data_IF_903617136044
#
_entry.id   IF_903617136044
#
_cell.length_a   1.000
_cell.length_b   1.000
_cell.length_c   1.000
_cell.angle_alpha   90.00
_cell.angle_beta   90.00
_cell.angle_gamma   90.00
#
_symmetry.space_group_name_H-M   'P 1'
#
loop_
_entity.id
_entity.type
_entity.pdbx_description
1 polymer ?
#
# COMPACT_ATOMS: atom_id res chain seq x y z
N UNK A 1 42.04 -15.95 -15.98
CA UNK A 1 40.58 -16.57 -16.01
C UNK A 1 40.48 -14.91 -15.31
N UNK A 2 40.01 -14.32 -16.33
CA UNK A 2 39.40 -12.56 -16.30
C UNK A 2 37.67 -12.65 -15.83
N UNK A 3 37.04 -12.82 -14.51
CA UNK A 3 35.63 -12.79 -14.99
C UNK A 3 34.91 -11.19 -15.25
N UNK A 4 34.98 -11.75 -16.44
CA UNK A 4 33.68 -10.80 -17.07
C UNK A 4 32.65 -10.68 -16.67
N UNK A 5 32.24 -9.77 -15.63
CA UNK A 5 30.68 -9.85 -15.58
C UNK A 5 29.98 -9.08 -16.14
N UNK A 6 28.71 -10.67 -17.11
CA UNK A 6 28.23 -9.89 -18.40
C UNK A 6 26.82 -9.05 -18.03
N UNK A 7 26.61 -8.56 -16.98
CA UNK A 7 25.64 -8.01 -16.56
C UNK A 7 26.02 -6.43 -15.66
N UNK A 8 26.33 -5.69 -17.06
CA UNK A 8 26.09 -3.81 -16.16
C UNK A 8 24.45 -3.64 -16.46
N UNK A 9 24.56 -3.29 -15.54
CA UNK A 9 22.98 -2.93 -15.23
C UNK A 9 23.11 -1.14 -15.68
N UNK A 10 21.83 -1.78 -16.40
CA UNK A 10 21.71 -0.22 -17.06
C UNK A 10 20.43 0.91 -16.90
N UNK A 11 20.84 1.69 -16.47
CA UNK A 11 20.00 2.78 -15.28
C UNK A 11 19.11 3.48 -16.47
N UNK A 12 19.33 3.45 -17.49
CA UNK A 12 18.33 4.57 -17.90
C UNK A 12 16.33 3.68 -18.33
N UNK A 13 16.27 3.22 -17.12
CA UNK A 13 14.57 2.21 -17.43
C UNK A 13 13.87 2.99 -15.83
N UNK A 14 13.42 3.84 -16.02
CA UNK A 14 12.76 4.41 -14.73
C UNK A 14 11.56 4.34 -15.06
N UNK A 15 11.22 2.66 -14.24
CA UNK A 15 10.23 2.19 -13.19
C UNK A 15 10.38 1.64 -12.01
N UNK A 16 11.50 1.18 -11.42
CA UNK A 16 12.15 0.14 -10.89
C UNK A 16 11.52 0.06 -9.82
N UNK A 17 11.36 1.53 -9.20
CA UNK A 17 10.68 1.17 -7.69
C UNK A 17 9.14 1.06 -7.53
N UNK A 18 8.27 1.64 -8.90
CA UNK A 18 7.35 1.10 -9.29
C UNK A 18 6.50 -0.59 -9.23
N UNK A 19 7.75 -0.86 -9.85
CA UNK A 19 8.05 -2.20 -10.13
C UNK A 19 8.39 -3.24 -9.04
N UNK A 20 9.38 -2.66 -8.60
CA UNK A 20 9.59 -3.54 -7.18
C UNK A 20 8.23 -3.43 -6.28
N UNK A 21 7.60 -2.38 -5.90
CA UNK A 21 6.26 -2.14 -5.20
C UNK A 21 5.88 -2.84 -5.69
N UNK A 22 5.59 -2.83 -6.59
CA UNK A 22 4.68 -3.95 -7.46
C UNK A 22 4.91 -5.49 -7.69
N UNK A 23 6.23 -6.06 -7.86
CA UNK A 23 6.53 -7.07 -7.59
C UNK A 23 6.37 -7.56 -6.00
N UNK A 24 6.41 -6.97 -4.91
CA UNK A 24 6.35 -7.22 -3.64
C UNK A 24 4.89 -8.07 -3.12
N UNK A 25 4.13 -6.40 -3.84
CA UNK A 25 2.50 -6.69 -3.69
C UNK A 25 2.21 -7.72 -4.65
N UNK A 26 2.43 -8.31 -6.22
CA UNK A 26 2.19 -9.15 -6.79
C UNK A 26 2.63 -10.43 -6.00
N UNK A 27 3.78 -10.56 -4.91
CA UNK A 27 4.62 -11.56 -4.77
C UNK A 27 3.56 -11.58 -3.43
N UNK A 28 3.05 -11.46 -2.65
CA UNK A 28 2.39 -11.23 -1.83
C UNK A 28 0.99 -11.46 -1.95
N UNK A 29 0.60 -10.61 -3.34
CA UNK A 29 -0.94 -11.74 -3.69
C UNK A 29 -0.92 -12.77 -4.20
N UNK A 30 0.45 -13.40 -4.91
CA UNK A 30 0.37 -14.52 -5.47
C UNK A 30 0.61 -15.58 -4.22
N UNK A 31 1.05 -14.98 -2.78
CA UNK A 31 1.36 -15.91 -1.70
C UNK A 31 -0.28 -16.61 -1.32
N UNK A 32 -0.95 -15.37 -1.14
CA UNK A 32 -2.40 -15.10 -0.72
C UNK A 32 -3.17 -16.30 -1.74
N UNK A 33 -3.23 -16.19 -2.73
CA UNK A 33 -3.66 -17.34 -4.05
C UNK A 33 -3.16 -18.58 -3.74
N UNK A 34 -2.24 -18.91 -3.54
CA UNK A 34 -1.44 -20.17 -3.50
C UNK A 34 -2.10 -20.55 -1.59
N UNK A 35 -1.54 -19.61 -1.14
CA UNK A 35 -2.62 -20.07 0.48
C UNK A 35 -3.92 -20.43 0.69
N UNK A 36 -5.13 -19.68 -0.46
CA UNK A 36 -6.15 -19.13 -0.57
C UNK A 36 -6.45 -21.14 -1.60
N UNK A 37 -5.87 -21.63 -2.50
CA UNK A 37 -5.92 -22.69 -3.43
C UNK A 37 -4.96 -24.08 -2.49
N UNK A 38 -4.51 -23.71 -0.96
CA UNK A 38 -3.85 -24.89 -0.69
C UNK A 38 -5.00 -25.04 0.63
N UNK A 39 -5.50 -24.14 1.01
CA UNK A 39 -6.54 -24.02 1.81
C UNK A 39 -8.26 -25.04 1.85
N UNK A 40 -8.13 -24.69 0.43
CA UNK A 40 -9.54 -25.84 -0.28
C UNK A 40 -9.42 -27.01 0.15
N UNK A 41 -10.22 -27.54 0.60
CA UNK A 41 -10.52 -28.97 1.32
C UNK A 41 -11.21 -30.22 0.38
N UNK A 42 -10.83 -31.17 0.21
CA UNK A 42 -12.29 -32.06 0.23
C UNK A 42 -13.28 -32.99 1.18
N UNK A 43 -14.51 -33.06 1.44
CA UNK A 43 -15.17 -33.47 2.02
C UNK A 43 -15.57 -34.95 2.30
N UNK A 44 -15.10 -36.12 2.26
CA UNK A 44 -15.76 -37.21 1.96
C UNK A 44 -16.88 -37.30 3.49
N UNK A 45 -18.45 -37.59 3.14
CA UNK A 45 -19.02 -38.22 3.76
C UNK A 45 -19.15 -39.41 3.70
N UNK A 46 -19.02 -40.09 5.09
CA UNK A 46 -19.62 -41.30 5.04
C UNK A 46 -20.83 -41.46 6.39
N UNK A 47 -21.39 -42.53 6.40
CA UNK A 47 -22.02 -42.99 7.42
C UNK A 47 -21.95 -42.47 8.79
N UNK A 48 -20.51 -42.84 9.09
CA UNK A 48 -20.35 -42.79 10.88
C UNK A 48 -19.00 -41.37 10.59
N UNK A 49 -18.24 -40.95 9.78
CA UNK A 49 -17.09 -40.44 9.65
C UNK A 49 -17.40 -39.30 8.76
N UNK A 50 -16.65 -38.31 9.10
CA UNK A 50 -16.55 -37.43 7.61
C UNK A 50 -14.73 -37.73 7.59
N UNK A 51 -14.28 -37.58 6.25
CA UNK A 51 -12.67 -37.17 6.46
C UNK A 51 -12.72 -35.51 5.46
N UNK A 52 -11.67 -35.02 5.77
CA UNK A 52 -11.28 -34.05 5.17
C UNK A 52 -9.84 -33.81 4.76
N UNK A 53 -9.65 -34.08 2.98
CA UNK A 53 -8.31 -34.06 2.84
C UNK A 53 -8.04 -32.74 2.15
N UNK A 54 -6.80 -32.55 2.47
CA UNK A 54 -6.21 -31.30 1.72
C UNK A 54 -6.14 -31.23 0.06
N UNK A 55 -6.17 -30.46 -0.83
CA UNK A 55 -6.45 -30.07 -2.03
C UNK A 55 -5.08 -31.18 -2.26
N UNK A 56 -3.59 -31.01 -1.57
CA UNK A 56 -2.40 -32.16 -2.01
C UNK A 56 -2.97 -33.12 -1.59
N UNK A 57 -3.98 -33.86 -0.98
CA UNK A 57 -4.33 -35.16 -0.27
C UNK A 57 -2.93 -35.57 0.56
N UNK A 58 -1.95 -34.19 1.34
CA UNK A 58 -0.67 -34.50 2.21
C UNK A 58 -1.53 -34.76 3.30
N UNK A 59 -2.53 -33.94 3.89
CA UNK A 59 -3.45 -34.00 4.97
C UNK A 59 -4.63 -34.38 5.21
N UNK A 60 -4.93 -35.79 5.76
CA UNK A 60 -6.28 -36.10 6.27
C UNK A 60 -6.37 -36.14 7.52
N UNK A 61 -7.42 -35.09 7.86
CA UNK A 61 -8.08 -35.16 9.30
C UNK A 61 -9.51 -35.99 9.11
N UNK A 62 -9.59 -37.24 9.83
CA UNK A 62 -10.98 -37.90 10.31
C UNK A 62 -11.83 -37.51 11.30
N UNK A 63 -12.80 -37.60 11.46
CA UNK A 63 -13.59 -36.89 12.21
C UNK A 63 -15.01 -37.75 12.45
N UNK A 64 -15.28 -38.39 13.50
CA UNK A 64 -16.67 -39.22 13.58
C UNK A 64 -17.99 -37.97 13.81
N UNK A 65 -18.85 -38.92 12.88
CA UNK A 65 -19.93 -37.26 13.12
C UNK A 65 -20.40 -37.68 14.55
N UNK A 66 -20.08 -38.47 15.42
CA UNK A 66 -20.85 -38.73 17.02
C UNK A 66 -19.58 -37.49 17.63
N UNK A 67 -18.51 -37.15 17.53
CA UNK A 67 -17.37 -36.44 17.69
C UNK A 67 -18.51 -35.00 17.87
N UNK A 68 -18.79 -34.63 16.88
CA UNK A 68 -19.72 -33.29 16.50
C UNK A 68 -20.81 -33.12 17.49
N UNK A 69 -20.66 -32.03 18.10
CA UNK A 69 -21.53 -31.62 19.48
C UNK A 69 -22.55 -30.72 19.29
N UNK A 70 -21.99 -29.32 18.33
CA UNK A 70 -22.99 -28.24 17.82
C UNK A 70 -22.28 -27.81 16.54
N UNK A 71 -23.17 -26.84 15.81
CA UNK A 71 -22.73 -25.97 14.41
C UNK A 71 -23.37 -24.96 14.62
N UNK A 72 -22.77 -24.02 13.81
CA UNK A 72 -23.26 -22.70 13.19
C UNK A 72 -22.93 -22.19 11.92
N UNK A 73 -24.07 -21.35 11.45
CA UNK A 73 -23.93 -20.71 10.39
C UNK A 73 -24.40 -19.60 9.85
N UNK A 74 -22.65 -18.66 9.47
CA UNK A 74 -23.05 -17.45 9.06
C UNK A 74 -22.85 -17.22 7.34
N UNK A 75 -24.43 -16.45 7.28
CA UNK A 75 -24.39 -16.10 5.86
C UNK A 75 -24.02 -14.66 5.41
N UNK A 76 -23.19 -14.53 4.21
CA UNK A 76 -22.63 -13.09 3.97
C UNK A 76 -22.97 -13.51 2.96
N UNK A 77 -22.52 -11.87 2.33
CA UNK A 77 -22.76 -11.32 1.23
C UNK A 77 -22.52 -10.49 0.77
N UNK A 78 -21.64 -10.23 -0.83
CA UNK A 78 -21.48 -9.29 -1.21
C UNK A 78 -22.25 -8.58 -2.57
N UNK A 79 -21.65 -7.68 -3.23
CA UNK A 79 -22.83 -7.11 -4.31
C UNK A 79 -23.23 -8.36 -5.17
N UNK A 80 -22.67 -9.63 -5.76
CA UNK A 80 -22.66 -9.88 -6.81
C UNK A 80 -23.11 -11.63 -6.28
N UNK A 81 -22.52 -12.08 -5.22
CA UNK A 81 -22.76 -13.28 -4.13
C UNK A 81 -23.17 -13.57 -2.95
N UNK A 82 -23.76 -14.57 -2.36
CA UNK A 82 -23.80 -14.56 -1.39
C UNK A 82 -23.12 -16.27 -0.87
N UNK A 83 -22.66 -16.46 0.23
CA UNK A 83 -22.61 -17.41 0.72
C UNK A 83 -22.76 -18.28 2.23
N UNK A 84 -22.61 -19.29 2.46
CA UNK A 84 -22.82 -19.73 3.93
C UNK A 84 -21.26 -20.28 4.29
N UNK A 85 -21.28 -19.75 5.73
CA UNK A 85 -20.05 -20.68 6.27
C UNK A 85 -20.65 -21.41 7.24
N UNK A 86 -20.42 -22.71 7.52
CA UNK A 86 -20.88 -23.36 8.14
C UNK A 86 -19.58 -24.07 8.96
N UNK A 87 -19.67 -23.42 10.33
CA UNK A 87 -18.67 -23.99 11.72
C UNK A 87 -19.08 -25.31 12.45
N UNK A 88 -18.46 -26.82 12.55
CA UNK A 88 -18.60 -27.62 13.19
C UNK A 88 -17.82 -27.19 14.40
N UNK A 89 -18.36 -27.91 15.65
CA UNK A 89 -17.67 -27.79 16.87
C UNK A 89 -17.46 -29.45 17.42
N UNK A 90 -16.30 -29.63 17.14
CA UNK A 90 -15.85 -31.63 17.63
C UNK A 90 -16.13 -31.35 19.27
N UNK A 91 -16.36 -32.49 20.19
CA UNK A 91 -16.51 -32.14 21.78
C UNK A 91 -14.68 -32.19 21.99
N UNK A 92 -13.68 -32.05 21.34
CA UNK A 92 -12.30 -32.20 21.33
C UNK A 92 -12.14 -30.60 21.23
N UNK A 93 -12.82 -29.68 20.78
CA UNK A 93 -12.44 -28.15 20.77
C UNK A 93 -12.30 -27.74 19.30
N UNK A 94 -12.26 -28.88 18.53
CA UNK A 94 -11.58 -28.09 17.32
C UNK A 94 -13.02 -27.76 16.44
N UNK A 95 -12.59 -26.57 15.81
CA UNK A 95 -13.74 -26.03 14.71
C UNK A 95 -13.00 -26.45 13.61
N UNK A 96 -14.35 -26.54 12.67
CA UNK A 96 -14.15 -27.24 11.33
C UNK A 96 -15.06 -26.31 10.23
N UNK A 97 -14.19 -25.74 9.36
CA UNK A 97 -15.19 -24.67 7.97
C UNK A 97 -15.59 -25.09 7.16
N UNK A 98 -16.60 -25.28 6.79
CA UNK A 98 -17.26 -25.42 5.19
C UNK A 98 -17.52 -24.53 4.65
N UNK A 99 -17.50 -23.93 3.68
CA UNK A 99 -18.04 -22.77 3.09
C UNK A 99 -18.89 -22.67 1.89
N UNK A 100 -19.45 -22.89 1.35
CA UNK A 100 -21.20 -23.05 0.21
C UNK A 100 -20.43 -22.52 -1.44
N UNK A 101 -19.51 -21.29 -1.02
CA UNK A 101 -18.50 -20.88 -2.50
C UNK A 101 -17.31 -21.97 -2.60
N UNK A 102 -17.27 -22.72 -1.97
CA UNK A 102 -16.57 -23.60 -2.97
C UNK A 102 -16.59 -25.01 -3.15
N UNK A 103 -18.47 -25.37 -2.68
CA UNK A 103 -18.56 -26.40 -3.08
C UNK A 103 -19.86 -26.34 -3.83
N UNK A 104 -20.53 -27.12 -5.03
CA UNK A 104 -21.68 -26.81 -4.98
C UNK A 104 -22.82 -27.63 -4.49
N UNK A 105 -22.58 -28.94 -3.98
CA UNK A 105 -23.34 -29.37 -3.18
C UNK A 105 -23.16 -29.66 -1.90
N UNK A 106 -23.25 -28.15 -1.37
CA UNK A 106 -22.96 -27.63 -0.11
C UNK A 106 -24.41 -28.01 0.57
N UNK A 107 -25.65 -27.68 0.94
CA UNK A 107 -26.39 -27.97 1.24
C UNK A 107 -26.60 -29.36 1.55
N UNK A 108 -26.38 -30.56 0.55
CA UNK A 108 -26.32 -32.14 1.16
C UNK A 108 -25.20 -32.17 1.79
N UNK A 109 -23.96 -31.99 1.95
CA UNK A 109 -23.34 -32.16 2.82
C UNK A 109 -23.80 -31.49 4.21
N UNK A 110 -23.88 -30.28 4.28
CA UNK A 110 -24.67 -29.91 5.32
C UNK A 110 -25.59 -30.62 6.28
N UNK A 111 -26.94 -31.34 5.15
CA UNK A 111 -27.75 -32.07 6.29
C UNK A 111 -27.34 -33.13 6.46
N UNK A 112 -26.68 -33.75 5.84
CA UNK A 112 -25.98 -35.24 6.30
C UNK A 112 -25.23 -34.74 7.63
N UNK A 113 -24.35 -33.73 8.26
CA UNK A 113 -23.77 -33.64 8.53
C UNK A 113 -24.39 -33.19 10.31
N UNK A 114 -25.64 -31.91 9.98
CA UNK A 114 -26.01 -31.34 11.04
C UNK A 114 -27.19 -32.45 11.76
N UNK A 115 -27.56 -33.32 10.98
CA UNK A 115 -28.53 -33.76 11.39
C UNK A 115 -28.49 -34.90 12.64
N UNK A 116 -29.51 -34.17 13.92
CA UNK A 116 -29.26 -34.26 15.05
C UNK A 116 -28.64 -33.40 15.67
N UNK A 117 -27.91 -32.55 15.10
CA UNK A 117 -27.05 -31.88 16.31
C UNK A 117 -27.32 -30.55 16.41
N UNK A 118 -27.26 -29.72 17.59
CA UNK A 118 -27.94 -28.72 18.23
C UNK A 118 -27.04 -27.58 17.69
N UNK A 119 -27.97 -26.63 16.59
CA UNK A 119 -27.22 -25.53 16.17
C UNK A 119 -26.93 -24.23 17.74
N UNK A 120 -25.76 -24.04 16.97
CA UNK A 120 -25.34 -22.52 18.64
C UNK A 120 -25.54 -21.44 18.34
N UNK A 121 -26.69 -20.47 18.34
CA UNK A 121 -26.82 -19.16 17.75
C UNK A 121 -25.84 -18.61 19.12
N UNK A 122 -25.81 -18.65 19.97
CA UNK A 122 -25.00 -17.61 20.77
C UNK A 122 -23.51 -18.01 20.35
N UNK A 123 -22.70 -18.54 19.63
CA UNK A 123 -21.43 -19.14 19.30
C UNK A 123 -21.46 -18.08 17.79
N UNK A 124 -22.59 -18.10 17.08
CA UNK A 124 -22.64 -17.68 15.93
C UNK A 124 -22.73 -16.10 16.02
N UNK A 125 -23.59 -15.41 17.02
CA UNK A 125 -23.46 -14.02 17.39
C UNK A 125 -22.32 -13.51 18.38
N UNK A 126 -21.79 -14.35 19.10
CA UNK A 126 -20.36 -14.19 19.22
C UNK A 126 -19.63 -14.06 18.16
N UNK A 127 -19.50 -14.77 17.12
CA UNK A 127 -18.49 -14.92 15.91
C UNK A 127 -18.46 -13.44 14.78
N UNK A 128 -19.93 -13.38 15.08
CA UNK A 128 -20.46 -11.86 14.17
C UNK A 128 -20.31 -10.55 14.61
N UNK A 129 -20.04 -10.77 15.96
CA UNK A 129 -19.33 -9.81 16.96
C UNK A 129 -17.69 -9.73 16.48
N UNK A 130 -17.14 -10.21 17.07
CA UNK A 130 -15.80 -10.68 16.79
C UNK A 130 -15.34 -10.00 15.79
N UNK A 131 -16.06 -10.74 14.38
CA UNK A 131 -15.81 -10.00 13.04
C UNK A 131 -15.99 -8.17 13.63
N UNK A 132 -17.06 -7.38 13.54
CA UNK A 132 -17.54 -6.29 13.73
C UNK A 132 -16.22 -5.41 14.61
N UNK A 133 -15.64 -6.34 15.30
CA UNK A 133 -14.87 -5.81 16.58
C UNK A 133 -13.73 -6.10 15.78
N UNK A 134 -13.22 -6.84 14.99
CA UNK A 134 -11.73 -6.49 13.84
C UNK A 134 -11.88 -5.68 12.84
N UNK A 135 -13.25 -5.44 12.31
CA UNK A 135 -13.36 -4.28 11.28
C UNK A 135 -13.39 -2.82 12.19
N UNK A 136 -13.51 -3.19 13.34
CA UNK A 136 -13.57 -1.81 14.15
C UNK A 136 -11.86 -1.13 14.35
N UNK A 137 -11.55 -2.33 14.77
CA UNK A 137 -9.65 -1.99 15.15
C UNK A 137 -9.09 -1.87 13.40
N UNK A 138 -9.42 -2.63 12.72
CA UNK A 138 -8.61 -2.13 11.35
C UNK A 138 -8.66 -0.41 10.89
N UNK A 139 -10.03 -0.05 11.22
CA UNK A 139 -10.56 1.32 10.54
C UNK A 139 -9.58 2.11 11.69
N UNK A 140 -9.87 1.89 13.26
CA UNK A 140 -9.06 2.69 13.95
C UNK A 140 -7.56 2.23 13.31
N UNK A 141 -6.90 1.57 13.14
CA UNK A 141 -5.42 1.41 12.65
C UNK A 141 -5.01 1.97 11.30
N UNK A 142 -6.10 1.33 10.28
CA UNK A 142 -5.71 2.52 9.07
C UNK A 142 -5.77 4.36 9.21
N UNK A 143 -7.12 4.59 10.21
CA UNK A 143 -6.62 6.19 10.39
C UNK A 143 -5.66 6.46 10.95
N UNK A 144 -4.94 5.59 12.21
CA UNK A 144 -3.77 6.06 12.63
C UNK A 144 -2.90 6.64 11.66
N UNK A 145 -2.39 5.18 11.06
CA UNK A 145 -1.63 5.39 9.78
C UNK A 145 -2.18 6.41 8.76
N UNK A 146 -3.21 6.70 8.53
CA UNK A 146 -3.34 8.18 7.65
C UNK A 146 -3.23 9.56 8.56
N UNK A 147 -3.44 9.55 9.44
CA UNK A 147 -2.81 10.76 10.96
C UNK A 147 -1.92 10.61 10.64
N UNK A 148 -1.33 9.55 10.77
CA UNK A 148 0.59 10.05 10.73
C UNK A 148 1.25 10.69 9.38
N UNK A 149 0.29 10.03 8.27
CA UNK A 149 0.73 10.68 6.81
C UNK A 149 0.77 11.78 6.94
N UNK A 150 -0.21 12.39 7.65
CA UNK A 150 -0.70 13.91 7.79
C UNK A 150 0.32 14.25 8.33
N UNK A 151 0.61 14.11 9.17
CA UNK A 151 1.78 15.03 10.36
C UNK A 151 3.28 15.01 9.45
N UNK A 152 3.60 13.78 8.73
CA UNK A 152 4.56 13.97 7.84
C UNK A 152 4.39 14.95 6.62
N UNK A 153 3.21 15.05 6.22
CA UNK A 153 2.83 16.31 5.10
C UNK A 153 3.23 17.81 6.35
N UNK A 154 2.66 17.68 7.38
CA UNK A 154 3.48 18.90 7.93
C UNK A 154 4.43 19.37 8.49
N UNK A 155 5.73 17.93 8.54
CA UNK A 155 7.09 18.20 8.50
C UNK A 155 7.64 18.78 7.20
N UNK A 156 6.60 18.85 6.20
CA UNK A 156 7.51 19.47 4.91
C UNK A 156 8.14 20.66 5.14
N UNK A 157 9.49 21.11 4.84
CA UNK A 157 9.78 22.34 5.18
C UNK A 157 9.81 23.19 3.70
N UNK A 158 10.13 24.58 3.81
CA UNK A 158 10.57 25.29 2.70
C UNK A 158 11.89 25.02 2.83
N UNK A 159 12.89 24.98 1.31
CA UNK A 159 14.21 24.89 0.81
C UNK A 159 14.49 26.48 1.58
N UNK A 160 15.61 26.77 2.73
CA UNK A 160 16.21 27.84 2.86
C UNK A 160 17.29 28.19 1.53
N UNK A 161 17.86 29.62 1.14
CA UNK A 161 18.97 29.68 -0.12
C UNK A 161 20.56 29.12 0.79
N UNK A 162 20.84 28.45 2.45
CA UNK A 162 21.81 28.09 2.73
C UNK A 162 21.39 26.51 2.69
N UNK A 163 20.53 25.86 2.12
CA UNK A 163 20.50 24.67 1.89
C UNK A 163 20.50 24.19 0.47
N UNK A 164 20.64 25.35 -0.52
CA UNK A 164 21.03 25.17 -1.85
C UNK A 164 22.61 25.29 -2.20
N UNK A 165 22.79 25.17 -3.26
CA UNK A 165 24.26 25.40 -3.69
C UNK A 165 23.46 26.09 -5.53
N UNK A 166 24.00 27.15 -5.72
CA UNK A 166 23.80 28.01 -7.10
C UNK A 166 25.30 27.21 -7.57
N UNK A 167 25.35 26.69 -9.01
CA UNK A 167 26.50 26.59 -9.54
C UNK A 167 26.18 26.98 -11.34
N UNK A 168 27.33 27.63 -11.93
CA UNK A 168 26.43 27.33 -13.71
C UNK A 168 27.86 26.64 -14.37
N UNK A 169 27.45 26.13 -15.31
CA UNK A 169 27.24 25.30 -16.32
C UNK A 169 26.90 25.46 -17.71
N UNK A 170 27.65 24.52 -18.55
CA UNK A 170 27.15 25.02 -20.49
C UNK A 170 25.85 23.63 -20.36
N UNK A 171 25.29 23.77 -20.76
CA UNK A 171 23.84 22.55 -21.31
C UNK A 171 24.83 21.95 -22.65
N UNK A 172 24.52 20.70 -22.24
CA UNK A 172 25.14 19.89 -23.14
C UNK A 172 24.38 19.34 -24.46
N UNK A 173 22.87 19.42 -24.15
CA UNK A 173 21.94 18.53 -25.32
C UNK A 173 20.61 19.85 -24.97
N UNK A 174 19.63 19.85 -26.00
CA UNK A 174 18.60 20.86 -25.91
C UNK A 174 17.60 20.04 -24.77
N UNK A 175 16.92 21.56 -24.05
CA UNK A 175 16.48 21.29 -22.72
C UNK A 175 15.05 20.13 -23.62
N UNK A 176 14.82 19.10 -22.69
CA UNK A 176 13.60 18.09 -22.98
C UNK A 176 12.60 18.17 -22.42
N UNK A 177 11.00 18.01 -22.72
CA UNK A 177 10.21 17.88 -22.09
C UNK A 177 9.74 16.30 -22.15
N UNK A 178 9.69 15.70 -21.34
CA UNK A 178 9.25 14.34 -21.52
C UNK A 178 8.10 14.36 -21.02
N UNK A 179 6.80 14.31 -21.50
CA UNK A 179 5.23 13.57 -21.18
C UNK A 179 5.22 12.54 -20.60
N UNK A 180 4.14 12.34 -19.54
CA UNK A 180 4.15 11.41 -18.69
C UNK A 180 2.79 10.78 -18.37
N UNK A 181 2.20 9.60 -17.96
CA UNK A 181 0.95 9.64 -18.01
C UNK A 181 0.53 10.68 -16.61
N UNK A 182 -1.34 10.78 -17.14
CA UNK A 182 -1.45 11.76 -16.17
C UNK A 182 -1.10 13.08 -15.74
N UNK A 183 -0.48 13.65 -17.05
CA UNK A 183 0.46 15.13 -16.88
C UNK A 183 1.29 15.24 -16.24
N UNK A 184 2.43 13.78 -15.85
CA UNK A 184 3.59 13.56 -15.02
C UNK A 184 4.74 14.30 -15.79
N UNK A 185 4.14 15.33 -16.33
CA UNK A 185 5.69 15.88 -16.95
C UNK A 185 6.82 16.00 -16.48
N UNK A 186 8.18 16.15 -17.04
CA UNK A 186 9.44 16.86 -16.41
C UNK A 186 10.01 17.37 -17.59
N UNK A 187 11.16 17.92 -17.10
CA UNK A 187 11.68 18.88 -18.09
C UNK A 187 13.12 18.19 -17.58
N UNK A 188 14.44 18.25 -18.82
CA UNK A 188 15.33 17.28 -18.43
C UNK A 188 16.34 18.15 -18.94
N UNK A 189 17.37 18.38 -17.80
CA UNK A 189 18.61 19.38 -18.24
C UNK A 189 19.83 18.80 -18.42
N UNK A 190 20.39 18.53 -19.41
CA UNK A 190 22.06 17.73 -19.50
C UNK A 190 22.78 18.92 -19.18
N UNK A 191 24.08 18.23 -18.74
CA UNK A 191 25.28 19.83 -18.60
C UNK A 191 26.13 18.95 -19.11
N UNK A 192 27.49 19.43 -19.35
CA UNK A 192 28.56 19.16 -20.16
C UNK A 192 29.34 19.02 -18.88
N UNK A 193 29.53 19.58 -17.78
CA UNK A 193 30.57 18.55 -17.01
C UNK A 193 30.25 17.66 -16.31
N UNK A 194 28.58 17.64 -15.93
CA UNK A 194 27.79 16.51 -15.35
C UNK A 194 27.24 15.55 -16.73
N UNK A 195 27.46 14.75 -17.44
CA UNK A 195 26.95 14.63 -18.39
C UNK A 195 25.79 13.21 -17.75
N UNK A 196 26.22 12.73 -16.59
CA UNK A 196 25.99 10.75 -16.43
C UNK A 196 24.55 11.32 -15.58
N UNK A 197 24.57 12.68 -15.34
CA UNK A 197 23.23 13.00 -14.59
C UNK A 197 21.75 14.05 -15.37
N UNK A 198 20.95 13.75 -14.70
CA UNK A 198 19.65 14.00 -15.48
C UNK A 198 19.21 15.20 -14.11
N UNK A 199 19.63 16.34 -14.59
CA UNK A 199 19.09 17.55 -13.68
C UNK A 199 17.43 17.80 -14.09
N UNK A 200 16.53 17.38 -13.31
CA UNK A 200 15.35 17.60 -13.65
C UNK A 200 14.47 18.50 -12.85
N UNK A 201 13.68 19.10 -13.53
CA UNK A 201 12.09 19.86 -12.63
C UNK A 201 11.04 18.94 -12.83
N UNK A 202 9.88 18.47 -12.14
CA UNK A 202 8.99 17.74 -12.12
C UNK A 202 7.87 18.44 -11.52
N UNK A 203 6.67 17.61 -11.17
CA UNK A 203 5.42 17.41 -10.46
C UNK A 203 5.07 19.15 -10.01
N UNK A 204 5.44 19.48 -9.06
CA UNK A 204 4.47 21.13 -8.63
C UNK A 204 5.55 22.07 -9.02
N UNK A 205 6.78 21.74 -8.69
CA UNK A 205 7.99 22.63 -9.25
C UNK A 205 7.58 22.88 -10.81
N UNK A 206 7.51 22.03 -11.82
CA UNK A 206 7.56 22.25 -12.97
C UNK A 206 5.95 22.98 -13.05
N UNK A 207 4.84 23.26 -12.49
CA UNK A 207 3.93 24.01 -12.63
C UNK A 207 4.38 25.31 -12.54
N UNK A 208 5.48 25.53 -11.58
CA UNK A 208 5.79 26.60 -10.72
C UNK A 208 6.84 27.40 -11.72
N UNK A 209 7.11 26.63 -12.81
CA UNK A 209 8.36 27.21 -13.96
C UNK A 209 7.65 27.65 -14.97
N UNK A 210 8.85 28.59 -15.50
CA UNK A 210 8.45 28.50 -16.98
C UNK A 210 8.68 28.09 -18.07
N UNK A 211 8.55 27.04 -18.13
CA UNK A 211 8.69 25.73 -18.71
C UNK A 211 8.88 25.97 -20.19
N UNK A 212 7.52 26.64 -21.10
CA UNK A 212 7.92 26.67 -22.66
C UNK A 212 9.15 27.92 -22.45
N UNK A 213 9.26 28.88 -22.18
CA UNK A 213 10.31 29.80 -22.15
C UNK A 213 11.82 29.62 -22.21
N UNK A 214 12.02 28.57 -21.12
CA UNK A 214 12.88 27.70 -20.54
C UNK A 214 13.18 27.01 -21.43
N UNK A 215 12.46 26.26 -22.53
CA UNK A 215 13.10 25.38 -23.46
C UNK A 215 12.96 25.97 -24.55
N UNK A 216 12.21 27.40 -25.01
CA UNK A 216 12.21 28.30 -26.06
C UNK A 216 13.61 29.06 -26.17
N UNK A 217 13.81 29.21 -24.91
CA UNK A 217 15.05 30.43 -24.84
C UNK A 217 16.46 29.64 -24.36
N UNK A 218 16.76 28.79 -24.18
CA UNK A 218 17.60 27.78 -23.35
C UNK A 218 18.06 26.94 -24.87
N UNK A 219 19.39 27.22 -25.16
CA UNK A 219 19.90 25.94 -26.58
C UNK A 219 21.24 25.16 -26.20
N UNK A 220 21.11 24.33 -26.57
CA UNK A 220 22.44 23.70 -26.42
C UNK A 220 23.45 24.52 -26.69
N UNK A 221 24.45 24.49 -25.87
CA UNK A 221 26.17 25.48 -25.72
C UNK A 221 25.65 26.58 -25.23
N UNK A 222 24.36 26.72 -24.64
CA UNK A 222 24.39 28.42 -23.27
C UNK A 222 24.71 27.79 -22.36
N UNK A 223 24.72 29.04 -21.13
CA UNK A 223 25.42 29.19 -19.96
C UNK A 223 24.25 29.10 -18.86
N UNK A 224 24.03 28.33 -18.21
CA UNK A 224 23.45 28.14 -17.13
C UNK A 224 23.36 27.98 -15.66
N UNK A 225 22.44 28.25 -15.25
CA UNK A 225 22.85 28.47 -13.38
C UNK A 225 21.70 27.37 -12.59
N UNK A 226 21.98 26.18 -12.04
CA UNK A 226 21.21 25.51 -11.49
C UNK A 226 21.24 25.92 -10.03
N UNK A 227 20.34 25.63 -8.81
CA UNK A 227 20.02 25.42 -7.54
C UNK A 227 19.48 24.09 -7.05
N UNK A 228 20.61 22.94 -6.75
CA UNK A 228 20.38 22.48 -6.20
C UNK A 228 20.67 22.20 -4.43
N UNK A 229 19.85 21.08 -4.21
CA UNK A 229 20.25 21.01 -2.70
C UNK A 229 21.65 20.80 -2.35
N UNK A 230 22.00 20.89 -1.21
CA UNK A 230 23.45 20.84 -0.93
C UNK A 230 23.96 19.72 -0.85
N UNK A 231 22.72 18.76 -0.04
CA UNK A 231 23.58 17.59 0.31
C UNK A 231 23.83 16.40 -1.22
N UNK A 232 22.41 17.20 -1.96
CA UNK A 232 22.73 16.10 -3.33
C UNK A 232 24.28 16.95 -4.02
N UNK A 233 24.39 17.49 -4.38
CA UNK A 233 25.67 18.24 -4.48
C UNK A 233 26.71 17.82 -3.87
N UNK A 234 26.72 17.47 -2.58
CA UNK A 234 28.03 16.92 -1.54
C UNK A 234 28.17 15.46 -2.37
N UNK A 235 27.18 14.28 -2.20
CA UNK A 235 26.75 13.19 -2.36
C UNK A 235 27.24 12.73 -3.84
N UNK A 236 26.47 13.61 -5.18
CA UNK A 236 26.13 13.18 -5.99
C UNK A 236 27.38 13.86 -7.22
N UNK A 237 27.32 14.98 -7.00
CA UNK A 237 28.36 15.42 -7.65
C UNK A 237 30.01 15.68 -6.65
N UNK A 238 30.30 16.13 -6.08
CA UNK A 238 31.58 15.87 -5.68
C UNK A 238 31.79 14.93 -4.55
N UNK A 239 31.04 14.11 -4.72
CA UNK A 239 31.42 12.93 -3.48
C UNK A 239 31.87 12.40 -2.62
N UNK A 240 31.78 13.63 -1.78
CA UNK A 240 32.18 14.34 -0.27
C UNK A 240 31.49 12.95 0.63
N UNK A 241 30.06 13.08 0.91
CA UNK A 241 29.33 12.38 1.57
C UNK A 241 29.23 11.34 1.12
N UNK A 242 28.75 10.44 1.98
CA UNK A 242 28.66 8.37 1.99
C UNK A 242 27.35 8.25 1.11
N UNK A 243 27.30 7.94 0.00
CA UNK A 243 25.40 7.39 -0.36
C UNK A 243 25.19 6.17 0.63
N UNK A 244 23.77 7.11 0.42
CA UNK A 244 23.09 5.65 1.21
C UNK A 244 22.64 4.54 0.34
N UNK A 245 21.92 3.06 1.14
CA UNK A 245 21.49 2.43 0.10
C UNK A 245 20.72 2.70 -0.87
N UNK A 246 19.94 3.34 -0.45
CA UNK A 246 18.90 4.15 -1.34
C UNK A 246 19.28 4.62 -2.50
N UNK A 247 20.15 5.70 -2.14
CA UNK A 247 20.90 6.29 -3.07
C UNK A 247 21.52 5.50 -4.27
N UNK A 248 21.96 4.50 -3.67
CA UNK A 248 22.98 3.25 -4.62
C UNK A 248 22.02 2.45 -5.34
N UNK A 249 20.75 2.17 -4.93
CA UNK A 249 20.17 1.64 -5.72
C UNK A 249 18.94 2.34 -6.52
N UNK A 250 18.75 3.85 -6.21
CA UNK A 250 17.60 4.46 -6.85
C UNK A 250 17.61 5.77 -7.33
N UNK A 251 17.76 5.54 -8.59
CA UNK A 251 17.59 7.21 -9.12
C UNK A 251 18.90 8.72 -8.74
N UNK A 252 20.05 7.31 -8.77
CA UNK A 252 21.15 7.88 -8.61
C UNK A 252 21.79 9.41 -9.57
N UNK A 253 21.62 8.97 -10.66
CA UNK A 253 21.79 10.10 -11.97
C UNK A 253 20.78 11.34 -12.01
N UNK A 254 19.98 11.10 -10.96
CA UNK A 254 18.90 12.00 -11.08
C UNK A 254 19.18 13.47 -9.83
N UNK A 255 19.16 14.74 -10.49
CA UNK A 255 19.46 15.63 -9.63
C UNK A 255 18.27 16.54 -9.82
N UNK A 256 17.57 16.78 -8.44
CA UNK A 256 16.31 18.05 -8.48
C UNK A 256 16.63 19.64 -8.37
N UNK A 257 16.28 19.69 -9.51
CA UNK A 257 16.53 21.24 -9.61
C UNK A 257 15.28 22.26 -8.92
N UNK A 258 16.21 22.90 -7.59
CA UNK A 258 15.15 23.82 -7.18
C UNK A 258 15.55 25.25 -7.35
N UNK A 259 16.10 25.78 -8.70
CA UNK A 259 16.22 26.81 -8.75
C UNK A 259 16.70 26.73 -10.51
N UNK A 260 16.39 27.35 -11.32
CA UNK A 260 16.91 27.83 -12.26
C UNK A 260 17.20 29.42 -13.28
N UNK A 261 18.37 29.76 -13.69
CA UNK A 261 17.98 31.06 -14.15
C UNK A 261 19.27 31.12 -15.24
N UNK A 262 19.17 31.99 -16.21
CA UNK A 262 20.15 32.33 -17.16
C UNK A 262 20.66 34.18 -16.64
N UNK A 263 21.47 34.69 -17.96
CA UNK A 263 22.01 35.66 -17.65
C UNK A 263 20.83 36.60 -17.59
N UNK A 264 19.79 36.23 -18.72
CA UNK A 264 18.74 37.22 -18.87
C UNK A 264 17.64 37.09 -18.29
N UNK A 265 16.78 35.64 -17.44
CA UNK A 265 15.93 35.50 -17.32
C UNK A 265 16.05 34.47 -15.52
N UNK A 266 15.10 34.47 -15.08
CA UNK A 266 15.48 33.34 -14.16
C UNK A 266 13.78 32.55 -14.09
N UNK A 267 13.62 31.52 -14.75
CA UNK A 267 12.59 30.56 -15.14
C UNK A 267 12.18 29.83 -14.01
N UNK A 268 12.90 29.41 -12.51
CA UNK A 268 12.28 28.73 -11.23
C UNK A 268 12.94 29.64 -10.15
N UNK A 269 12.17 30.44 -9.60
CA UNK A 269 12.76 31.04 -8.11
C UNK A 269 13.04 29.61 -7.17
N UNK A 270 13.48 30.15 -6.23
CA UNK A 270 13.62 29.42 -4.85
C UNK A 270 12.01 29.46 -4.08
N UNK A 271 11.67 31.22 -3.95
CA UNK A 271 10.63 31.05 -3.70
C UNK A 271 9.81 30.38 -4.56
N UNK A 272 9.62 30.33 -5.60
CA UNK A 272 7.89 29.68 -6.69
C UNK A 272 8.07 28.31 -5.73
N UNK A 273 8.86 27.85 -6.13
CA UNK A 273 9.26 26.21 -5.96
C UNK A 273 8.48 26.17 -4.45
N UNK A 274 9.25 26.95 -3.60
CA UNK A 274 8.72 26.59 -2.17
C UNK A 274 6.83 26.80 -1.81
N UNK A 275 6.30 27.69 -2.44
CA UNK A 275 4.54 28.04 -2.73
C UNK A 275 4.29 26.49 -3.24
N UNK A 276 4.98 26.09 -4.20
CA UNK A 276 4.74 24.35 -5.01
C UNK A 276 4.70 23.61 -3.82
N UNK A 277 5.55 23.23 -3.20
CA UNK A 277 5.97 22.48 -2.11
C UNK A 277 4.65 22.77 -0.30
N UNK A 278 4.83 24.10 -0.50
CA UNK A 278 3.77 24.21 0.48
C UNK A 278 2.19 24.25 0.01
N UNK A 279 1.49 24.43 -1.41
CA UNK A 279 0.77 23.99 -1.75
C UNK A 279 -0.08 22.42 -1.48
N UNK A 280 1.11 21.81 -1.69
CA UNK A 280 1.04 20.41 -1.56
C UNK A 280 0.89 19.70 -0.41
N UNK A 281 1.70 20.48 0.34
CA UNK A 281 1.78 20.17 2.06
C UNK A 281 0.32 20.73 2.61
N UNK A 282 -0.29 21.67 2.38
CA UNK A 282 -1.87 21.90 2.58
C UNK A 282 -2.70 20.75 2.18
N UNK A 283 -2.58 20.45 0.73
CA UNK A 283 -3.44 19.57 -0.05
C UNK A 283 -3.17 17.59 0.95
N UNK A 284 -2.45 17.09 0.60
CA UNK A 284 -1.78 16.52 1.64
C UNK A 284 -1.93 15.93 3.02
N UNK A 285 -1.95 17.31 4.15
CA UNK A 285 -2.67 17.28 5.23
C UNK A 285 -4.06 17.29 5.11
N UNK A 286 -4.56 17.87 4.11
CA UNK A 286 -5.90 17.90 4.45
C UNK A 286 -6.83 16.75 3.96
N UNK A 287 -6.28 15.98 3.32
CA UNK A 287 -6.83 14.64 2.60
C UNK A 287 -6.07 13.65 3.14
N UNK A 288 -5.39 13.62 4.06
CA UNK A 288 -4.92 12.26 5.01
C UNK A 288 -5.46 12.37 6.29
N UNK A 289 -4.98 14.08 6.30
CA UNK A 289 -5.85 14.45 8.24
C UNK A 289 -7.39 13.96 7.88
N UNK A 290 -8.36 14.74 6.87
CA UNK A 290 -9.76 14.28 6.95
C UNK A 290 -10.00 12.80 7.23
N UNK A 291 -9.19 12.37 6.27
CA UNK A 291 -9.75 11.10 5.41
C UNK A 291 -9.58 9.70 7.16
N UNK A 292 -8.14 10.28 8.06
CA UNK A 292 -7.48 9.97 9.09
C UNK A 292 -8.28 9.83 9.86
N UNK A 293 -9.21 11.11 10.51
CA UNK A 293 -9.71 11.36 11.65
C UNK A 293 -11.01 10.84 11.07
N UNK A 294 -12.12 10.77 9.90
CA UNK A 294 -12.83 10.00 9.17
C UNK A 294 -12.81 8.51 9.74
N UNK A 295 -11.95 7.71 9.16
CA UNK A 295 -11.79 6.24 9.85
C UNK A 295 -11.37 6.06 11.16
N UNK A 296 -10.66 6.78 11.96
CA UNK A 296 -10.66 6.60 13.27
C UNK A 296 -11.63 6.95 13.93
N UNK A 297 -12.66 7.93 14.09
CA UNK A 297 -13.97 8.35 14.72
C UNK A 297 -15.13 6.95 14.20
N UNK A 298 -14.63 6.97 12.93
CA UNK A 298 -16.02 5.47 12.40
C UNK A 298 -15.32 4.42 13.14
N UNK A 299 -14.13 4.07 13.19
CA UNK A 299 -13.77 2.72 14.20
C UNK A 299 -13.96 2.84 15.86
N UNK A 300 -14.21 4.25 16.32
CA UNK A 300 -14.33 4.61 17.45
C UNK A 300 -15.74 3.71 17.97
N UNK A 301 -16.37 4.75 16.90
CA UNK A 301 -18.29 4.66 16.76
C UNK A 301 -18.21 2.72 16.75
N UNK A 302 -17.89 2.10 15.57
CA UNK A 302 -18.01 0.31 15.73
C UNK A 302 -17.85 0.08 17.14
N UNK A 303 -16.79 0.51 17.54
CA UNK A 303 -16.25 -0.08 18.78
C UNK A 303 -17.22 -0.20 20.12
N UNK A 304 -17.29 1.16 20.06
CA UNK A 304 -18.72 1.77 21.20
C UNK A 304 -20.04 0.50 20.69
N UNK A 305 -20.28 0.64 19.89
CA UNK A 305 -21.60 -0.01 19.04
C UNK A 305 -21.21 -1.66 19.47
N UNK A 306 -20.36 -1.96 19.03
CA UNK A 306 -19.62 -3.44 19.48
C UNK A 306 -19.67 -3.77 21.63
N UNK A 307 -19.38 -3.20 21.95
CA UNK A 307 -19.66 -3.09 23.53
C UNK A 307 -20.97 -2.89 24.10
N UNK A 308 -21.81 -1.94 23.36
CA UNK A 308 -23.08 -1.73 23.56
C UNK A 308 -24.15 -3.18 23.56
N UNK A 309 -23.53 -3.57 22.14
CA UNK A 309 -24.46 -4.94 22.02
C UNK A 309 -23.75 -5.97 23.17
N UNK A 310 -22.39 -5.84 23.26
CA UNK A 310 -22.18 -6.92 24.38
C UNK A 310 -22.83 -7.01 26.09
N UNK A 311 -22.89 -5.41 26.44
CA UNK A 311 -23.93 -5.34 27.80
C UNK A 311 -25.18 -5.79 27.61
N UNK A 312 -25.49 -5.63 26.67
CA UNK A 312 -27.30 -5.78 26.40
C UNK A 312 -27.33 -7.97 26.45
N UNK A 313 -26.48 -8.30 25.72
CA UNK A 313 -26.70 -9.54 25.61
C UNK A 313 -26.27 -10.57 26.79
N UNK A 314 -25.25 -9.82 27.82
CA UNK A 314 -25.14 -10.05 28.99
C UNK A 314 -26.04 -9.80 29.99
N UNK A 315 -26.64 -8.87 30.19
CA UNK A 315 -27.75 -8.64 30.81
C UNK A 315 -29.39 -9.41 30.86
N UNK A 316 -29.51 -9.59 29.04
CA UNK A 316 -30.49 -10.34 28.92
C UNK A 316 -30.12 -11.30 29.16
N UNK A 317 -29.51 -12.56 29.47
CA UNK A 317 -28.79 -13.71 30.04
C UNK A 317 -29.14 -13.38 31.44
N UNK A 318 -28.77 -12.72 32.68
CA UNK A 318 -29.07 -12.12 33.67
C UNK A 318 -30.24 -12.12 34.13
N UNK A 319 -30.91 -11.93 33.37
CA UNK A 319 -32.60 -11.85 33.38
C UNK A 319 -33.04 -12.86 33.16
N UNK A 320 -32.60 -14.13 32.17
CA UNK A 320 -33.41 -15.53 32.26
C UNK A 320 -32.83 -16.73 32.94
N UNK A 321 -32.07 -15.85 33.57
CA UNK A 321 -31.77 -17.28 35.30
C UNK A 321 -31.35 -18.51 34.56
N UNK A 322 -30.00 -18.27 33.66
CA UNK A 322 -28.49 -18.93 33.28
C UNK A 322 -27.88 -19.13 34.33
#
# INVERSE_FOLDING_TARGET
MSKSCYAKFNPNNYSDASYLIGVVFFLLFAIICLYSLISVKDYYVFNKKIIFKSFLGIKSTTVNLEEIESWTEIKKKDKNNSWEILSLFTKTGTEIKISSYYYVNYYEIKTKIVKNKTRNLKIEEQKLNKENKNYAVGFIVIGVIFLFCAYKFVQIKDINSSDIIVFGDITSENIELIKGRKNSNKVIIKLEKYPDFNFQISGTTLKETYTQDLINDVKDGDSIYLGINKKEFRKKLIKIDSLTLIDKYFHYEIIHIESIKTSKFEYLKLAENNNGRNSNKYWGFGFFGIAGLFLFLSGIYMFKEYNKKKTATNSGFKKLGF
#
